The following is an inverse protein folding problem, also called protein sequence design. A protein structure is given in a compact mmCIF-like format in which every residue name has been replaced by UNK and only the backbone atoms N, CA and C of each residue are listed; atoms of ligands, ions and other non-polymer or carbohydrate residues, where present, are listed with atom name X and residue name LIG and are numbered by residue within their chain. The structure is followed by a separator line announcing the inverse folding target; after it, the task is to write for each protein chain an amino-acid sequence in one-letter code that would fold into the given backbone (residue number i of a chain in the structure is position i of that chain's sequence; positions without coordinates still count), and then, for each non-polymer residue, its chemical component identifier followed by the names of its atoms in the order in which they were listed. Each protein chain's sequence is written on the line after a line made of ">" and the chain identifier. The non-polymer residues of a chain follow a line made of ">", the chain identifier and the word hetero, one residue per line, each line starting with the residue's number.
data_IF_083904519271
#
_entry.id   IF_083904519271
#
_cell.length_a   1.000
_cell.length_b   1.000
_cell.length_c   1.000
_cell.angle_alpha   90.00
_cell.angle_beta   90.00
_cell.angle_gamma   90.00
#
_symmetry.space_group_name_H-M   'P 1'
#
loop_
_entity.id
_entity.type
_entity.pdbx_description
1 polymer ?
#
# COMPACT_ATOMS: atom_id res chain seq x y z
N UNK A 1 -34.27 26.01 -1.68
CA UNK A 1 -34.12 26.62 -2.85
C UNK A 1 -35.02 25.86 -4.17
N UNK A 2 -36.03 26.20 -3.97
CA UNK A 2 -37.04 26.00 -4.36
C UNK A 2 -36.51 25.88 -5.83
N UNK A 3 -36.09 24.65 -6.45
CA UNK A 3 -35.98 24.43 -8.19
C UNK A 3 -37.84 24.88 -8.85
N UNK A 4 -37.78 25.51 -10.00
CA UNK A 4 -39.05 25.77 -10.82
C UNK A 4 -38.98 23.99 -11.30
N UNK A 5 -40.81 24.10 -11.23
CA UNK A 5 -41.08 22.42 -12.03
C UNK A 5 -40.54 22.71 -13.54
N UNK A 6 -40.55 23.93 -14.41
CA UNK A 6 -39.56 23.79 -15.42
C UNK A 6 -38.31 23.03 -15.21
N UNK A 7 -37.35 23.49 -14.34
CA UNK A 7 -36.05 22.95 -14.41
C UNK A 7 -36.13 21.48 -13.96
N UNK A 8 -36.95 21.35 -13.46
CA UNK A 8 -36.75 19.73 -12.90
C UNK A 8 -36.97 19.35 -14.43
N UNK A 9 -38.26 19.04 -15.22
CA UNK A 9 -38.55 18.47 -16.51
C UNK A 9 -37.32 18.91 -16.99
N UNK A 10 -36.17 19.47 -17.05
CA UNK A 10 -35.71 19.52 -18.31
C UNK A 10 -34.38 18.56 -17.59
N UNK A 11 -33.68 18.50 -16.00
CA UNK A 11 -32.67 17.66 -15.48
C UNK A 11 -33.41 16.15 -15.90
N UNK A 12 -34.26 16.17 -15.31
CA UNK A 12 -34.97 14.39 -15.61
C UNK A 12 -35.06 14.18 -17.36
N UNK A 13 -35.82 15.06 -17.96
CA UNK A 13 -35.26 14.75 -19.41
C UNK A 13 -33.49 14.18 -20.07
N UNK A 14 -32.75 15.06 -19.11
CA UNK A 14 -31.51 14.98 -19.60
C UNK A 14 -30.68 13.67 -19.44
N UNK A 15 -31.27 13.59 -17.97
CA UNK A 15 -30.82 11.97 -17.13
C UNK A 15 -31.08 11.01 -18.37
N UNK A 16 -32.52 11.02 -18.34
CA UNK A 16 -33.14 9.81 -19.06
C UNK A 16 -32.80 9.60 -20.76
N UNK A 17 -32.16 10.96 -21.43
CA UNK A 17 -31.66 11.15 -22.66
C UNK A 17 -29.73 10.06 -22.82
N UNK A 18 -28.77 10.19 -21.58
CA UNK A 18 -28.21 10.07 -21.16
C UNK A 18 -27.66 8.33 -21.54
N UNK A 19 -26.72 8.53 -22.63
CA UNK A 19 -26.51 7.28 -22.57
C UNK A 19 -25.43 6.49 -21.37
N UNK A 20 -26.04 5.63 -20.74
CA UNK A 20 -25.47 4.91 -19.70
C UNK A 20 -24.85 3.42 -19.87
N UNK A 21 -24.29 2.93 -19.32
CA UNK A 21 -23.79 1.38 -19.15
C UNK A 21 -24.77 0.66 -18.97
N UNK A 22 -24.75 -0.31 -19.10
CA UNK A 22 -25.98 -1.54 -18.03
C UNK A 22 -25.47 -2.24 -17.32
N UNK A 23 -24.10 -2.63 -17.46
CA UNK A 23 -23.35 -3.58 -16.63
C UNK A 23 -21.91 -3.12 -16.60
N UNK A 24 -21.16 -3.56 -15.55
CA UNK A 24 -19.58 -3.58 -15.78
C UNK A 24 -19.21 -4.87 -15.69
N UNK A 25 -18.54 -5.18 -17.16
CA UNK A 25 -17.99 -6.55 -17.58
C UNK A 25 -16.44 -6.62 -16.75
N UNK A 26 -15.96 -7.84 -16.33
CA UNK A 26 -15.10 -8.17 -15.74
C UNK A 26 -14.01 -9.30 -17.16
N UNK A 27 -13.49 -9.30 -17.56
CA UNK A 27 -12.78 -9.47 -18.50
C UNK A 27 -12.03 -11.15 -17.78
N UNK A 28 -12.53 -12.07 -17.68
CA UNK A 28 -12.16 -13.37 -17.17
C UNK A 28 -11.04 -14.16 -17.89
N UNK A 29 -10.63 -13.52 -19.16
CA UNK A 29 -9.71 -14.67 -19.77
C UNK A 29 -8.28 -13.80 -19.13
N UNK A 30 -8.34 -12.44 -18.72
CA UNK A 30 -7.14 -11.82 -18.29
C UNK A 30 -6.88 -11.90 -16.82
N UNK A 31 -7.98 -11.95 -16.21
CA UNK A 31 -8.00 -11.87 -15.06
C UNK A 31 -7.38 -12.38 -13.71
N UNK A 32 -6.41 -12.37 -13.05
CA UNK A 32 -5.86 -13.07 -11.85
C UNK A 32 -6.32 -12.41 -10.80
N UNK A 33 -5.15 -13.46 -9.71
CA UNK A 33 -5.03 -12.36 -7.88
C UNK A 33 -4.65 -11.16 -8.02
N UNK A 34 -4.10 -10.78 -9.19
CA UNK A 34 -3.29 -9.25 -9.01
C UNK A 34 -3.92 -8.23 -10.07
N UNK A 35 -4.61 -8.83 -10.90
CA UNK A 35 -4.96 -7.99 -12.24
C UNK A 35 -6.19 -8.23 -12.29
N UNK A 36 -6.86 -7.30 -12.92
CA UNK A 36 -8.52 -7.44 -13.06
C UNK A 36 -8.36 -6.04 -14.62
N UNK A 37 -9.17 -6.38 -15.43
CA UNK A 37 -9.98 -5.46 -16.47
C UNK A 37 -11.04 -5.87 -16.88
N UNK A 38 -11.70 -4.46 -16.76
CA UNK A 38 -13.30 -4.16 -16.57
C UNK A 38 -13.69 -2.93 -17.65
N UNK A 39 -14.96 -3.92 -18.54
CA UNK A 39 -15.33 -3.50 -19.60
C UNK A 39 -16.61 -2.68 -19.10
N UNK A 40 -16.77 -1.42 -18.99
CA UNK A 40 -17.77 -0.44 -19.08
C UNK A 40 -18.26 0.32 -20.30
N UNK A 41 -19.31 -0.30 -21.03
CA UNK A 41 -19.95 0.42 -22.22
C UNK A 41 -21.83 -0.11 -22.53
N UNK A 42 -22.46 0.87 -23.57
CA UNK A 42 -21.86 1.97 -23.72
C UNK A 42 -21.81 3.03 -22.69
N UNK A 43 -20.92 4.02 -23.47
CA UNK A 43 -20.95 5.06 -22.28
C UNK A 43 -21.37 6.42 -23.52
N UNK A 44 -21.70 7.54 -22.83
CA UNK A 44 -21.80 8.91 -23.55
C UNK A 44 -20.90 9.42 -23.98
N UNK A 45 -20.10 9.89 -25.16
CA UNK A 45 -18.87 10.28 -25.97
C UNK A 45 -18.05 11.49 -24.63
N UNK A 46 -17.40 11.37 -24.49
CA UNK A 46 -16.32 11.64 -23.86
C UNK A 46 -16.23 11.51 -21.89
N UNK A 47 -17.33 10.79 -21.63
CA UNK A 47 -17.02 10.18 -20.59
C UNK A 47 -16.69 9.12 -19.88
N UNK A 48 -15.88 8.19 -21.43
CA UNK A 48 -14.99 7.28 -20.82
C UNK A 48 -13.48 7.88 -20.03
N UNK A 49 -13.37 8.77 -20.62
CA UNK A 49 -12.11 9.44 -20.25
C UNK A 49 -12.31 9.83 -18.81
N UNK A 50 -13.50 10.85 -18.36
CA UNK A 50 -13.63 11.38 -17.01
C UNK A 50 -13.90 10.27 -16.10
N UNK A 51 -14.77 9.45 -16.55
CA UNK A 51 -14.77 8.17 -15.52
C UNK A 51 -13.69 7.86 -15.26
N UNK A 52 -13.00 7.34 -16.16
CA UNK A 52 -11.61 6.59 -15.99
C UNK A 52 -10.60 7.37 -15.50
N UNK A 53 -10.34 8.52 -15.24
CA UNK A 53 -9.90 9.22 -14.25
C UNK A 53 -9.87 9.25 -13.35
N UNK A 54 -11.40 9.39 -13.25
CA UNK A 54 -12.07 9.60 -11.37
C UNK A 54 -11.47 8.44 -10.84
N UNK A 55 -11.99 6.96 -11.69
CA UNK A 55 -11.90 5.74 -10.78
C UNK A 55 -10.39 5.54 -10.75
N UNK A 56 -9.56 5.80 -11.77
CA UNK A 56 -7.91 5.76 -11.50
C UNK A 56 -7.52 6.87 -9.94
N UNK A 57 -8.12 7.60 -9.85
CA UNK A 57 -7.62 8.59 -8.95
C UNK A 57 -8.26 8.14 -7.36
N UNK A 58 -9.43 7.47 -7.10
CA UNK A 58 -10.29 6.51 -6.40
C UNK A 58 -9.49 5.50 -6.26
N UNK A 59 -9.10 4.50 -7.26
CA UNK A 59 -8.20 3.14 -6.73
C UNK A 59 -6.73 2.98 -6.01
N UNK A 60 -6.45 4.47 -6.53
CA UNK A 60 -4.78 4.79 -6.02
C UNK A 60 -4.86 5.70 -4.72
N UNK A 61 -5.73 6.46 -4.52
CA UNK A 61 -5.60 7.72 -3.59
C UNK A 61 -6.70 6.79 -2.66
N UNK A 62 -8.05 6.19 -2.41
CA UNK A 62 -8.73 6.04 -1.64
C UNK A 62 -8.33 4.56 -0.67
N UNK A 63 -8.33 3.79 -1.26
CA UNK A 63 -8.09 2.66 -0.67
C UNK A 63 -7.69 2.08 0.56
N UNK A 64 -7.73 1.74 1.22
CA UNK A 64 -7.24 1.32 2.89
C UNK A 64 -6.55 0.21 2.82
N UNK A 65 -5.20 0.06 3.29
CA UNK A 65 -4.14 -1.12 3.23
C UNK A 65 -3.10 -0.43 4.86
N UNK A 66 -2.56 -1.36 4.80
CA UNK A 66 -1.55 -2.01 5.85
C UNK A 66 -0.22 -1.77 5.73
N UNK A 67 1.15 -0.50 6.31
CA UNK A 67 2.03 -0.94 5.59
C UNK A 67 3.04 -0.03 6.79
N UNK A 68 4.51 -0.52 6.73
CA UNK A 68 4.95 -0.11 7.65
C UNK A 68 5.24 1.47 7.84
N UNK A 69 5.08 1.96 8.62
CA UNK A 69 5.69 3.56 9.41
C UNK A 69 6.99 3.68 9.61
N UNK A 70 7.62 2.95 10.24
CA UNK A 70 8.60 3.10 11.01
C UNK A 70 9.65 1.65 11.52
N UNK A 71 10.92 1.61 10.96
CA UNK A 71 11.22 0.68 11.67
C UNK A 71 13.05 1.52 12.28
N UNK A 72 13.20 0.47 13.37
CA UNK A 72 13.99 0.38 14.36
C UNK A 72 14.89 -0.62 14.48
N UNK A 73 15.97 -0.81 14.29
CA UNK A 73 17.40 -1.80 13.71
C UNK A 73 18.08 -1.29 14.83
N UNK A 74 18.79 -2.65 15.25
CA UNK A 74 19.44 -2.70 16.57
C UNK A 74 20.83 -2.20 15.84
N UNK A 75 21.37 -0.96 17.13
CA UNK A 75 22.64 -0.71 16.59
C UNK A 75 23.26 0.47 15.15
N UNK A 76 22.16 0.75 14.56
CA UNK A 76 21.76 1.73 13.31
C UNK A 76 21.07 2.87 14.04
N UNK A 77 21.27 4.16 13.66
CA UNK A 77 21.03 5.49 13.91
C UNK A 77 20.40 6.14 13.03
N UNK A 78 20.81 5.93 11.39
CA UNK A 78 20.44 6.47 10.96
C UNK A 78 20.48 5.41 9.12
N UNK A 79 19.66 5.83 8.46
CA UNK A 79 19.24 4.77 7.12
C UNK A 79 20.82 5.18 6.72
N UNK A 80 21.91 6.23 6.17
CA UNK A 80 22.49 6.27 5.58
C UNK A 80 23.95 5.55 6.17
N UNK A 81 23.81 4.29 6.43
CA UNK A 81 24.62 3.28 7.19
C UNK A 81 24.79 2.01 6.78
N UNK A 82 26.20 1.37 7.24
CA UNK A 82 25.95 -0.33 6.81
C UNK A 82 25.89 -0.96 8.26
N UNK A 83 25.12 -2.48 8.58
CA UNK A 83 25.30 -3.27 9.21
C UNK A 83 26.37 -3.85 9.38
N UNK A 84 27.09 -4.47 10.18
CA UNK A 84 28.11 -5.56 10.27
C UNK A 84 27.17 -6.65 10.19
N UNK A 85 27.90 -7.55 9.20
CA UNK A 85 27.44 -8.93 9.37
C UNK A 85 26.55 -8.81 8.27
N UNK A 86 25.99 -7.70 7.51
CA UNK A 86 24.80 -7.66 6.36
C UNK A 86 25.41 -7.41 5.37
N UNK A 87 24.98 -7.80 4.51
CA UNK A 87 25.81 -7.85 2.59
C UNK A 87 25.33 -6.37 1.95
N UNK A 88 23.45 -5.69 2.81
CA UNK A 88 22.75 -4.69 2.00
C UNK A 88 23.10 -3.67 2.78
N UNK A 89 23.18 -2.41 2.76
CA UNK A 89 23.28 -0.96 3.53
C UNK A 89 21.68 -1.24 4.09
N UNK A 90 21.40 -0.18 4.91
CA UNK A 90 20.68 0.48 5.54
C UNK A 90 19.21 1.06 4.23
N UNK A 91 19.62 1.47 3.59
CA UNK A 91 18.88 1.70 2.34
C UNK A 91 18.32 0.79 2.13
N UNK A 92 19.40 -0.12 1.10
CA UNK A 92 18.18 -1.18 0.20
C UNK A 92 17.46 -1.74 1.38
N UNK A 93 18.15 -2.40 2.47
CA UNK A 93 16.97 -3.40 3.83
C UNK A 93 15.85 -2.32 3.81
N UNK A 94 15.53 -0.85 4.17
CA UNK A 94 14.65 -0.20 3.97
C UNK A 94 13.91 -0.40 3.03
N UNK A 95 14.41 -0.45 1.29
CA UNK A 95 13.27 -0.10 0.71
C UNK A 95 12.74 -1.38 0.32
N UNK A 96 13.88 -2.92 0.48
CA UNK A 96 13.90 -4.14 0.78
C UNK A 96 11.62 -4.43 1.47
N UNK A 97 11.63 -3.99 3.01
CA UNK A 97 10.97 -3.70 3.73
C UNK A 97 9.85 -3.30 3.30
N UNK A 98 9.88 -1.94 2.54
CA UNK A 98 8.90 -1.47 1.76
C UNK A 98 8.03 -2.29 0.77
N UNK A 99 8.81 -3.79 -0.07
CA UNK A 99 7.92 -4.48 -0.26
C UNK A 99 7.44 -5.50 0.23
N UNK A 100 7.23 -6.08 1.66
CA UNK A 100 6.40 -6.35 2.42
C UNK A 100 4.94 -6.13 2.03
N UNK A 101 4.39 -6.94 2.12
CA UNK A 101 2.50 -7.26 1.42
C UNK A 101 2.40 -7.28 3.24
N UNK A 102 1.35 -6.51 3.33
CA UNK A 102 0.68 -6.55 4.92
C UNK A 102 -0.84 -6.72 4.67
N UNK A 103 -1.62 -7.14 5.72
CA UNK A 103 -3.02 -7.44 6.07
C UNK A 103 -3.07 -7.22 7.55
N UNK A 104 -3.66 -6.21 7.73
CA UNK A 104 -4.24 -5.82 9.17
C UNK A 104 -5.41 -5.53 9.85
N UNK A 105 -6.14 -6.22 10.85
CA UNK A 105 -7.29 -6.41 11.46
C UNK A 105 -7.57 -5.21 12.48
N UNK A 106 -6.92 -4.29 12.82
CA UNK A 106 -6.98 -3.55 13.82
C UNK A 106 -6.53 -2.12 13.55
N UNK A 107 -6.89 -0.66 14.00
CA UNK A 107 -7.36 0.24 13.76
C UNK A 107 -6.37 0.77 14.39
N UNK A 108 -6.11 0.11 15.56
CA UNK A 108 -4.67 0.81 16.24
C UNK A 108 -3.26 0.44 15.99
N UNK A 109 -2.11 1.41 15.73
CA UNK A 109 -0.72 1.06 15.16
C UNK A 109 -0.20 -0.36 16.22
N UNK A 110 0.27 -1.39 15.30
CA UNK A 110 0.73 -2.68 15.90
C UNK A 110 2.52 -2.53 15.54
N UNK A 111 2.81 -3.09 16.23
CA UNK A 111 4.37 -3.47 16.66
C UNK A 111 4.85 -5.18 16.05
N UNK A 112 6.10 -5.11 15.39
CA UNK A 112 6.18 -6.52 15.11
C UNK A 112 7.50 -6.40 15.32
N UNK A 113 8.31 -7.44 15.72
CA UNK A 113 9.57 -7.71 15.70
C UNK A 113 10.22 -8.84 14.52
N UNK A 114 11.70 -8.65 14.03
CA UNK A 114 12.13 -9.84 13.71
C UNK A 114 13.58 -9.14 14.19
N UNK A 115 14.41 -10.99 14.49
CA UNK A 115 15.17 -11.47 14.71
C UNK A 115 15.71 -12.38 14.45
N UNK A 116 16.83 -12.25 13.90
CA UNK A 116 18.14 -13.76 13.13
C UNK A 116 18.80 -13.81 13.73
N UNK A 117 19.88 -14.45 13.80
CA UNK A 117 21.17 -14.99 14.47
C UNK A 117 21.60 -15.84 13.78
N UNK A 118 21.10 -16.41 12.53
CA UNK A 118 22.18 -17.02 11.46
C UNK A 118 22.85 -16.81 10.29
N UNK A 119 23.78 -16.94 10.27
CA UNK A 119 24.00 -16.81 8.64
C UNK A 119 23.20 -17.17 7.44
N UNK A 120 22.94 -16.37 6.28
CA UNK A 120 21.94 -16.58 5.04
C UNK A 120 20.82 -15.52 4.65
N UNK A 121 19.91 -15.83 4.22
CA UNK A 121 18.55 -14.97 3.55
C UNK A 121 17.61 -14.81 4.77
N UNK A 122 17.57 -13.55 4.86
CA UNK A 122 16.61 -12.78 5.53
C UNK A 122 15.29 -12.40 5.26
N UNK A 123 14.00 -13.34 5.47
CA UNK A 123 12.48 -12.90 4.46
C UNK A 123 11.49 -12.77 5.68
N UNK A 124 10.70 -11.96 4.39
CA UNK A 124 9.49 -11.89 5.37
C UNK A 124 8.79 -12.67 6.56
N UNK A 125 8.83 -13.58 6.38
CA UNK A 125 8.41 -14.55 6.85
C UNK A 125 9.39 -14.81 8.36
N UNK A 126 10.55 -14.14 8.45
CA UNK A 126 11.08 -14.40 10.59
C UNK A 126 10.18 -13.21 10.67
N UNK A 127 9.96 -12.17 10.07
CA UNK A 127 8.10 -11.01 11.11
C UNK A 127 7.86 -12.24 11.83
N UNK A 128 8.10 -11.77 12.77
CA UNK A 128 7.00 -12.56 14.23
C UNK A 128 5.39 -11.12 14.77
N UNK A 129 4.77 -11.85 13.21
CA UNK A 129 3.66 -11.46 13.28
C UNK A 129 2.73 -11.35 14.47
N UNK A 130 1.81 -11.05 14.65
CA UNK A 130 0.76 -10.89 15.87
C UNK A 130 -0.62 -11.45 15.64
N UNK A 131 -1.81 -11.23 16.03
CA UNK A 131 -2.79 -11.49 16.17
C UNK A 131 -3.73 -10.74 14.78
N UNK A 132 -3.18 -9.55 14.55
CA UNK A 132 -3.90 -8.45 14.22
C UNK A 132 -2.98 -8.39 12.88
N UNK A 133 -1.98 -8.58 12.84
CA UNK A 133 -0.85 -8.61 11.51
C UNK A 133 -0.71 -9.85 10.43
N UNK A 134 -1.05 -9.79 9.21
CA UNK A 134 -0.13 -11.02 8.70
C UNK A 134 0.21 -10.51 7.61
N UNK A 135 1.55 -11.14 7.41
CA UNK A 135 2.22 -11.03 6.48
C UNK A 135 2.05 -11.73 4.91
N UNK A 136 1.99 -11.32 3.53
CA UNK A 136 1.50 -11.85 2.44
C UNK A 136 1.98 -11.95 1.89
N UNK A 137 3.33 -11.87 1.84
CA UNK A 137 4.50 -12.64 0.80
C UNK A 137 5.54 -12.57 1.60
N UNK A 138 5.60 -14.07 2.36
CA UNK A 138 6.69 -14.59 3.26
C UNK A 138 7.88 -14.68 2.59
N UNK A 139 7.79 -14.79 1.40
CA UNK A 139 9.32 -14.97 0.74
C UNK A 139 10.12 -13.76 0.57
N UNK A 140 9.15 -12.75 0.47
CA UNK A 140 10.04 -11.35 0.49
C UNK A 140 11.43 -10.95 0.67
N UNK A 141 12.69 -11.27 0.21
CA UNK A 141 13.65 -10.71 1.10
C UNK A 141 14.00 -9.50 1.72
N UNK A 142 14.47 -9.34 2.82
CA UNK A 142 14.95 -7.85 3.47
C UNK A 142 16.21 -7.90 3.35
N UNK A 143 17.13 -9.13 4.32
CA UNK A 143 18.56 -8.74 4.03
C UNK A 143 19.08 -10.31 3.69
N UNK A 144 20.69 -9.94 3.69
CA UNK A 144 21.13 -11.30 3.69
C UNK A 144 22.23 -10.93 5.03
N UNK A 145 22.42 -11.95 5.79
CA UNK A 145 23.70 -12.33 6.96
C UNK A 145 24.84 -13.09 6.58
N UNK A 146 25.77 -12.24 6.16
CA UNK A 146 27.20 -12.98 5.37
C UNK A 146 27.90 -13.50 7.26
N UNK A 147 27.16 -13.28 8.05
CA UNK A 147 27.88 -14.08 9.46
C UNK A 147 27.48 -14.10 10.42
N UNK A 148 27.28 -15.24 11.43
CA UNK A 148 26.26 -15.17 12.21
C UNK A 148 26.45 -14.07 13.53
N UNK A 149 25.53 -12.92 13.00
CA UNK A 149 25.08 -11.75 13.85
C UNK A 149 23.67 -11.99 14.27
N UNK A 150 23.48 -11.35 15.16
CA UNK A 150 22.40 -11.06 15.57
C UNK A 150 21.41 -9.87 14.94
N UNK A 151 20.84 -9.74 13.88
CA UNK A 151 20.11 -9.01 13.60
C UNK A 151 18.50 -8.53 13.75
N UNK A 152 18.40 -7.62 14.18
CA UNK A 152 16.95 -7.72 15.24
C UNK A 152 16.65 -6.03 14.96
N UNK A 153 15.94 -6.28 14.35
CA UNK A 153 14.37 -5.11 14.05
C UNK A 153 12.96 -4.79 14.49
N UNK A 154 12.71 -3.82 14.98
CA UNK A 154 11.42 -3.47 15.26
C UNK A 154 10.57 -2.34 14.26
N UNK A 155 8.95 -3.08 13.98
CA UNK A 155 8.52 -2.32 13.10
C UNK A 155 7.37 -1.81 13.57
N UNK A 156 7.17 -0.40 13.22
CA UNK A 156 5.64 -0.56 13.56
C UNK A 156 4.73 -0.40 12.14
N UNK A 157 3.68 -0.53 12.41
CA UNK A 157 2.33 -0.89 11.00
C UNK A 157 1.41 -0.47 11.32
N UNK A 158 0.73 0.71 10.41
CA UNK A 158 -0.46 1.23 10.46
C UNK A 158 -1.04 0.70 9.14
N UNK A 159 -2.78 1.25 9.69
CA UNK A 159 -3.84 1.28 8.30
C UNK A 159 -3.92 2.96 8.35
N UNK A 160 -3.76 3.15 6.58
CA UNK A 160 -3.78 4.42 5.96
C UNK A 160 -4.68 4.12 4.53
N UNK A 161 -4.28 5.30 3.91
CA UNK A 161 -4.71 5.35 2.49
C UNK A 161 -3.88 6.23 1.52
N UNK A 162 -3.82 5.65 0.30
CA UNK A 162 -2.60 6.05 -0.39
C UNK A 162 -1.52 6.08 -0.47
N UNK A 163 -0.46 6.95 -0.59
CA UNK A 163 0.79 6.92 -0.18
C UNK A 163 1.05 8.52 0.96
N UNK A 164 1.77 8.47 1.44
CA UNK A 164 1.86 9.20 2.81
C UNK A 164 3.38 8.98 3.01
N UNK A 165 4.24 10.15 3.51
CA UNK A 165 5.59 10.66 2.87
C UNK A 165 6.15 10.29 4.38
N UNK A 166 7.39 9.73 4.35
CA UNK A 166 8.12 9.44 6.21
C UNK A 166 7.84 10.85 7.01
N UNK A 167 7.88 11.78 6.52
CA UNK A 167 8.10 13.33 7.60
C UNK A 167 6.17 13.71 8.24
N UNK A 168 5.30 12.69 6.93
CA UNK A 168 3.66 13.54 7.09
C UNK A 168 3.03 12.54 8.27
N UNK A 169 3.79 11.21 9.12
CA UNK A 169 3.30 10.77 9.93
C UNK A 169 3.31 10.97 10.93
N UNK A 170 1.77 11.31 11.76
CA UNK A 170 1.76 11.95 12.33
C UNK A 170 1.86 11.13 14.52
N UNK A 171 2.57 11.31 15.16
CA UNK A 171 2.59 10.85 16.22
C UNK A 171 3.21 9.57 16.21
N UNK A 172 4.33 9.50 15.51
CA UNK A 172 5.44 8.63 15.49
C UNK A 172 6.86 9.64 16.35
N UNK A 173 7.61 8.67 17.15
CA UNK A 173 8.28 9.46 17.93
C UNK A 173 9.41 9.39 17.20
N UNK A 174 10.40 11.10 18.01
CA UNK A 174 11.62 11.93 17.47
C UNK A 174 12.84 10.95 18.35
N UNK A 175 13.13 9.72 18.25
CA UNK A 175 13.79 9.07 18.72
C UNK A 175 15.01 8.49 17.66
N UNK A 176 16.39 8.47 18.60
CA UNK A 176 17.69 7.89 17.89
C UNK A 176 17.41 6.75 17.47
N UNK A 177 17.92 6.44 16.12
CA UNK A 177 17.78 5.28 15.68
C UNK A 177 16.08 4.88 15.09
N UNK A 178 15.48 5.50 15.35
CA UNK A 178 13.74 5.19 14.63
C UNK A 178 13.80 5.43 13.23
N UNK A 179 13.61 5.12 12.45
CA UNK A 179 13.91 5.61 10.82
C UNK A 179 12.82 5.16 10.35
N UNK A 180 11.57 6.53 10.01
CA UNK A 180 10.52 6.41 9.91
C UNK A 180 10.45 6.58 8.19
N UNK A 181 9.22 5.82 8.00
CA UNK A 181 9.49 4.96 6.25
C UNK A 181 8.40 6.17 5.53
N UNK A 182 8.25 6.20 4.24
CA UNK A 182 7.32 6.71 3.53
C UNK A 182 6.51 5.02 2.79
N UNK A 183 5.09 5.17 3.06
CA UNK A 183 3.84 3.96 3.85
C UNK A 183 2.97 4.19 2.30
N UNK A 184 3.15 3.41 1.46
CA UNK A 184 2.10 2.81 0.31
C UNK A 184 0.89 1.93 0.75
N UNK A 185 0.25 2.79 0.93
CA UNK A 185 -1.12 1.88 1.93
C UNK A 185 -2.14 1.15 0.63
N UNK A 186 -1.95 2.19 -0.09
CA UNK A 186 -2.79 1.62 -1.44
C UNK A 186 -2.72 -0.08 -1.84
N UNK A 187 -3.62 -0.93 -1.72
CA UNK A 187 -3.52 -2.10 -2.65
C UNK A 187 -3.12 -2.01 -4.13
N UNK A 188 -3.76 -0.85 -4.39
CA UNK A 188 -3.36 -1.02 -6.48
C UNK A 188 -2.13 0.00 -6.66
N UNK A 189 -1.51 -0.93 -6.79
CA UNK A 189 -0.29 -0.21 -7.36
C UNK A 189 -0.36 0.27 -8.91
N UNK A 190 -1.23 -0.13 -9.91
CA UNK A 190 -1.17 0.36 -10.90
C UNK A 190 -2.61 0.49 -12.05
N UNK A 191 -3.00 1.61 -12.64
CA UNK A 191 -4.59 1.41 -13.14
C UNK A 191 -4.14 2.04 -14.54
N UNK A 192 -4.77 1.81 -15.31
CA UNK A 192 -4.91 2.37 -16.50
C UNK A 192 -6.04 2.03 -17.14
N UNK A 193 -6.67 2.86 -18.10
CA UNK A 193 -8.12 3.40 -18.71
C UNK A 193 -7.49 3.82 -20.32
N UNK A 194 -8.22 3.28 -21.04
CA UNK A 194 -8.43 3.56 -22.63
C UNK A 194 -9.58 4.15 -22.98
#
# INVERSE_FOLDING_TARGET
>A
MLIKQGERLINARNWNELVKPDQILRDEDTASSTHGKFVCEPLERGYGTTIGNAMRRVLLASLQGAAFVSVKITGVQHEFTTIHGVLEDVTDVVLNIKQVRLRMDADEPQRLTLRVDSKGPVTAAQIQANQHVTVLNPEQHIATLTEDVVLEMEFEVRMGKGYVPADMHEGLADEIGLIKLDSSFSPVRKVAYA
#
